data_IF_551363679408
#
_entry.id   IF_551363679408
#
_cell.length_a   1.000
_cell.length_b   1.000
_cell.length_c   1.000
_cell.angle_alpha   90.00
_cell.angle_beta   90.00
_cell.angle_gamma   90.00
#
_symmetry.space_group_name_H-M   'P 1'
#
loop_
_entity.id
_entity.type
_entity.pdbx_description
1 polymer ?
#
# COMPACT_ATOMS: atom_id res chain seq x y z
N UNK A 1 -12.45 -21.64 20.44
CA UNK A 1 -11.43 -21.84 20.90
C UNK A 1 -10.09 -22.75 19.59
N UNK A 2 -9.35 -22.01 18.63
CA UNK A 2 -8.69 -22.44 17.64
C UNK A 2 -7.58 -23.88 18.33
N UNK A 3 -7.40 -24.86 17.70
CA UNK A 3 -6.14 -25.48 18.27
C UNK A 3 -5.26 -25.27 18.66
N UNK A 4 -4.83 -24.09 17.70
CA UNK A 4 -3.50 -23.73 17.55
C UNK A 4 -3.11 -22.87 18.87
N UNK A 5 -3.94 -21.78 19.67
CA UNK A 5 -4.09 -21.48 20.70
C UNK A 5 -4.17 -22.00 21.88
N UNK A 6 -4.73 -23.37 21.75
CA UNK A 6 -4.74 -23.71 22.61
C UNK A 6 -3.18 -24.95 23.02
N UNK A 7 -2.79 -25.40 21.65
CA UNK A 7 -1.73 -26.32 21.82
C UNK A 7 -0.30 -25.87 21.31
N UNK A 8 -0.20 -24.34 20.61
CA UNK A 8 0.55 -24.15 19.90
C UNK A 8 1.66 -23.15 21.45
N UNK A 9 1.15 -22.64 22.11
CA UNK A 9 2.38 -22.25 23.04
C UNK A 9 3.17 -23.53 23.60
N UNK A 10 2.52 -24.94 23.81
CA UNK A 10 2.66 -26.23 24.48
C UNK A 10 4.11 -26.47 23.32
N UNK A 11 3.34 -26.33 22.40
CA UNK A 11 4.52 -27.12 21.26
C UNK A 11 6.01 -26.32 21.06
N UNK A 12 5.66 -24.66 20.79
CA UNK A 12 7.02 -24.03 21.17
C UNK A 12 7.52 -23.74 22.33
N UNK A 13 7.15 -24.32 23.53
CA UNK A 13 8.18 -24.59 24.84
C UNK A 13 8.82 -25.41 24.85
N UNK A 14 8.77 -26.74 23.92
CA UNK A 14 9.02 -28.06 23.67
C UNK A 14 10.35 -26.86 22.23
N UNK A 15 10.55 -26.51 21.72
CA UNK A 15 11.21 -25.69 20.86
C UNK A 15 12.21 -24.46 21.72
N UNK A 16 13.35 -24.69 21.77
CA UNK A 16 14.64 -23.94 22.08
C UNK A 16 14.10 -22.49 22.78
N UNK A 17 14.50 -21.51 23.39
CA UNK A 17 14.04 -20.13 24.26
C UNK A 17 12.96 -19.51 23.14
N UNK A 18 13.00 -18.66 23.64
CA UNK A 18 11.48 -17.61 23.46
C UNK A 18 12.20 -16.70 22.11
N UNK A 19 13.15 -16.60 22.39
CA UNK A 19 14.39 -15.81 21.13
C UNK A 19 14.39 -16.77 19.76
N UNK A 20 14.49 -17.64 19.82
CA UNK A 20 14.16 -18.71 18.43
C UNK A 20 12.62 -18.67 17.81
N UNK A 21 11.98 -18.13 18.44
CA UNK A 21 10.60 -18.16 17.65
C UNK A 21 10.29 -16.88 17.45
N UNK A 22 11.00 -16.01 18.12
CA UNK A 22 11.04 -14.48 17.96
C UNK A 22 11.83 -14.50 16.37
N UNK A 23 12.90 -15.35 16.28
CA UNK A 23 13.77 -14.95 15.17
C UNK A 23 12.77 -15.66 13.76
N UNK A 24 12.58 -16.99 14.42
CA UNK A 24 11.71 -17.39 13.14
C UNK A 24 10.46 -17.01 12.45
N UNK A 25 9.64 -16.23 13.48
CA UNK A 25 8.59 -15.29 12.60
C UNK A 25 9.31 -14.01 12.40
N UNK A 26 10.48 -13.97 12.59
CA UNK A 26 10.70 -12.34 11.98
C UNK A 26 11.32 -12.68 10.88
N UNK A 27 12.08 -13.59 10.52
CA UNK A 27 13.15 -14.32 9.50
C UNK A 27 11.59 -14.59 8.21
N UNK A 28 10.27 -15.71 8.43
CA UNK A 28 9.41 -15.73 7.35
C UNK A 28 8.40 -14.10 7.46
N UNK A 29 8.81 -14.00 8.47
CA UNK A 29 7.65 -12.18 8.05
C UNK A 29 8.96 -11.19 7.23
N UNK A 30 10.54 -11.35 7.09
CA UNK A 30 11.07 -10.62 5.74
C UNK A 30 11.48 -11.55 5.01
N UNK A 31 11.30 -12.64 4.75
CA UNK A 31 11.34 -13.40 3.85
C UNK A 31 9.75 -12.84 2.70
N UNK A 32 8.64 -12.81 3.18
CA UNK A 32 7.59 -12.89 3.09
C UNK A 32 7.65 -11.24 2.44
N UNK A 33 7.87 -10.24 2.91
CA UNK A 33 7.66 -8.70 2.49
C UNK A 33 9.10 -8.92 1.30
N UNK A 34 9.97 -9.53 0.77
CA UNK A 34 10.99 -9.19 -0.09
C UNK A 34 10.38 -9.99 -0.84
N UNK A 35 9.62 -11.00 -0.76
CA UNK A 35 9.07 -12.12 -1.63
C UNK A 35 8.15 -11.25 -2.45
N UNK A 36 7.69 -10.47 -1.72
CA UNK A 36 6.48 -9.77 -1.63
C UNK A 36 6.62 -8.78 -2.98
N UNK A 37 7.97 -8.30 -2.76
CA UNK A 37 8.05 -6.71 -3.53
C UNK A 37 9.03 -7.11 -4.70
N UNK A 38 9.21 -8.76 -4.92
CA UNK A 38 10.35 -8.75 -5.97
C UNK A 38 8.71 -9.13 -7.68
N UNK A 39 9.40 -8.22 -8.74
CA UNK A 39 8.46 -8.54 -9.90
C UNK A 39 8.57 -9.72 -10.57
N UNK A 40 9.33 -10.59 -9.85
CA UNK A 40 10.00 -11.97 -10.63
C UNK A 40 9.10 -13.04 -10.23
N UNK A 41 8.42 -13.05 -8.82
CA UNK A 41 7.58 -13.98 -8.31
C UNK A 41 5.88 -13.63 -9.09
N UNK A 42 5.35 -14.75 -9.90
CA UNK A 42 4.04 -14.40 -9.98
C UNK A 42 3.06 -14.42 -9.12
N UNK A 43 1.85 -13.73 -9.46
CA UNK A 43 0.96 -13.14 -7.99
C UNK A 43 -0.24 -14.26 -8.53
N UNK A 44 -0.48 -14.88 -9.74
CA UNK A 44 -1.55 -15.66 -9.72
C UNK A 44 -0.81 -17.19 -10.44
N UNK A 45 -1.91 -18.13 -10.11
CA UNK A 45 -1.61 -19.46 -11.23
C UNK A 45 -1.26 -19.30 -13.04
N UNK A 46 -2.03 -18.09 -13.60
CA UNK A 46 -2.20 -17.93 -14.88
C UNK A 46 -0.59 -16.86 -15.36
N UNK A 47 0.00 -16.86 -14.37
CA UNK A 47 1.49 -16.00 -14.61
C UNK A 47 2.12 -16.82 -14.19
N UNK A 48 2.03 -18.10 -13.52
CA UNK A 48 2.77 -19.31 -13.31
C UNK A 48 2.90 -19.88 -14.19
N UNK A 49 2.33 -20.39 -15.33
CA UNK A 49 2.48 -20.84 -16.25
C UNK A 49 3.72 -20.47 -17.29
N UNK A 50 4.02 -18.92 -17.26
CA UNK A 50 4.97 -18.41 -18.18
C UNK A 50 6.00 -18.30 -17.54
N UNK A 51 6.39 -18.48 -15.88
CA UNK A 51 7.23 -18.14 -15.27
C UNK A 51 8.09 -19.52 -14.71
N UNK A 52 9.41 -19.07 -14.77
CA UNK A 52 10.69 -20.24 -14.61
C UNK A 52 10.36 -21.44 -13.10
N UNK A 53 10.37 -22.25 -13.18
CA UNK A 53 10.51 -23.18 -12.23
C UNK A 53 10.90 -22.59 -10.85
N UNK A 54 12.39 -21.79 -11.00
CA UNK A 54 12.74 -21.22 -9.55
C UNK A 54 11.72 -20.03 -9.27
N UNK A 55 10.84 -19.51 -10.00
CA UNK A 55 10.23 -18.40 -9.30
C UNK A 55 8.66 -19.19 -8.85
N UNK A 56 8.19 -20.21 -9.58
CA UNK A 56 6.96 -20.79 -8.79
C UNK A 56 7.24 -21.39 -7.35
N UNK A 57 8.37 -22.21 -7.30
CA UNK A 57 9.28 -22.36 -6.00
C UNK A 57 9.15 -21.26 -5.10
N UNK A 58 9.88 -20.16 -5.18
CA UNK A 58 10.02 -19.30 -4.50
C UNK A 58 8.56 -18.30 -4.11
N UNK A 59 7.23 -18.44 -4.94
CA UNK A 59 5.80 -17.95 -4.73
C UNK A 59 5.36 -18.67 -3.54
N UNK A 60 5.67 -20.68 -3.57
CA UNK A 60 4.40 -21.09 -2.79
C UNK A 60 5.43 -21.04 -1.55
N UNK A 61 7.12 -21.19 -0.90
CA UNK A 61 7.42 -20.66 -0.35
C UNK A 61 7.33 -19.52 0.42
N UNK A 62 6.67 -18.68 -0.84
CA UNK A 62 6.80 -17.29 0.59
C UNK A 62 5.24 -17.49 0.76
N UNK A 63 4.45 -18.16 -0.02
CA UNK A 63 3.04 -18.61 1.01
C UNK A 63 2.67 -19.16 2.43
N UNK A 64 4.09 -20.29 2.13
CA UNK A 64 3.77 -20.95 3.50
C UNK A 64 4.71 -19.96 4.15
N UNK A 65 5.80 -19.52 3.94
CA UNK A 65 6.37 -18.66 5.09
C UNK A 65 5.47 -17.56 5.82
N UNK A 66 4.52 -17.27 4.90
CA UNK A 66 3.56 -16.31 5.62
C UNK A 66 2.93 -17.21 6.69
N UNK A 67 1.95 -18.60 6.40
CA UNK A 67 1.39 -18.66 6.95
C UNK A 67 2.20 -19.28 8.61
N UNK A 68 3.29 -19.68 8.05
CA UNK A 68 4.15 -19.71 9.47
C UNK A 68 4.20 -18.62 10.18
N UNK A 69 4.16 -17.54 9.62
CA UNK A 69 4.61 -16.11 10.40
C UNK A 69 2.74 -16.02 11.30
N UNK A 70 1.90 -16.21 10.66
CA UNK A 70 0.97 -16.03 10.91
C UNK A 70 0.92 -16.76 12.36
N UNK A 71 1.01 -18.40 12.42
CA UNK A 71 0.88 -19.18 13.53
C UNK A 71 1.94 -18.89 14.57
N UNK A 72 2.69 -17.82 14.48
CA UNK A 72 4.40 -17.91 15.29
C UNK A 72 3.53 -16.66 15.70
N UNK A 73 2.96 -15.59 15.17
CA UNK A 73 2.61 -14.72 15.33
C UNK A 73 1.11 -14.73 16.32
N UNK A 74 0.28 -15.46 16.40
CA UNK A 74 -0.63 -16.16 17.44
C UNK A 74 -0.51 -16.66 18.47
N UNK A 75 0.46 -17.04 18.26
CA UNK A 75 0.95 -17.63 19.36
C UNK A 75 1.89 -16.58 20.19
N UNK A 76 2.68 -15.89 19.83
CA UNK A 76 3.56 -14.91 20.65
C UNK A 76 2.03 -13.70 21.38
N UNK A 77 0.92 -13.53 20.66
CA UNK A 77 0.11 -13.04 21.07
C UNK A 77 -0.70 -13.66 22.16
N UNK A 78 -1.03 -15.10 22.01
CA UNK A 78 -1.44 -15.52 22.89
C UNK A 78 -0.68 -15.56 24.36
N UNK A 79 0.75 -15.85 24.54
CA UNK A 79 1.92 -15.68 25.12
C UNK A 79 1.81 -14.22 26.02
N UNK A 80 1.67 -13.28 24.86
CA UNK A 80 1.90 -12.03 25.64
C UNK A 80 0.43 -11.76 26.50
N UNK A 81 -0.64 -11.85 25.88
CA UNK A 81 -1.44 -12.23 26.59
C UNK A 81 -2.27 -12.97 27.60
N UNK A 82 -1.43 -13.87 28.26
CA UNK A 82 -1.26 -14.64 28.92
C UNK A 82 -0.47 -14.03 30.19
N UNK A 83 0.95 -13.65 29.65
CA UNK A 83 1.96 -12.98 30.74
C UNK A 83 1.22 -11.84 31.12
N UNK A 84 0.42 -11.01 30.54
CA UNK A 84 0.14 -9.60 30.63
C UNK A 84 -1.36 -10.04 32.52
N UNK A 85 -2.14 -10.95 31.33
CA UNK A 85 -3.17 -11.12 32.62
C UNK A 85 -2.92 -11.87 33.60
N UNK A 86 -1.55 -12.40 33.98
CA UNK A 86 -0.96 -13.10 35.00
C UNK A 86 -0.45 -11.48 35.64
N UNK A 87 0.27 -10.80 35.04
CA UNK A 87 0.74 -9.23 36.03
C UNK A 87 -0.12 -9.02 36.80
N UNK A 88 -1.75 -8.53 35.77
CA UNK A 88 -2.55 -7.79 35.88
C UNK A 88 -3.76 -8.60 37.45
N UNK A 89 -3.68 -9.65 37.22
CA UNK A 89 -4.20 -10.41 38.35
C UNK A 89 -3.50 -10.97 39.74
N UNK A 90 -2.42 -10.59 39.25
CA UNK A 90 -0.89 -10.97 40.81
C UNK A 90 -1.60 -9.32 40.81
N UNK A 91 -1.87 -8.33 40.36
CA UNK A 91 -2.04 -6.69 41.23
C UNK A 91 -3.11 -6.66 41.18
N UNK A 92 -4.07 -6.66 41.04
CA UNK A 92 -5.51 -7.03 41.31
C UNK A 92 -6.20 -7.87 42.34
N UNK A 93 -5.24 -8.80 42.93
CA UNK A 93 -5.56 -9.54 44.32
C UNK A 93 -6.56 -10.63 44.07
N UNK A 94 -6.66 -11.01 42.46
CA UNK A 94 -7.53 -12.05 41.81
C UNK A 94 -7.56 -13.25 42.75
N UNK A 95 -8.11 -13.57 42.99
CA UNK A 95 -8.18 -15.48 43.75
C UNK A 95 -8.36 -16.78 42.73
N UNK A 96 -7.12 -16.69 42.15
CA UNK A 96 -7.34 -17.65 40.62
C UNK A 96 -6.02 -18.15 41.54
N UNK A 97 -6.63 -19.94 40.81
CA UNK A 97 -5.49 -21.00 41.19
C UNK A 97 -4.56 -21.29 40.06
N UNK A 98 -3.88 -20.49 39.78
CA UNK A 98 -3.20 -20.48 38.66
C UNK A 98 -2.28 -21.37 38.39
N UNK A 99 -1.72 -22.03 39.59
CA UNK A 99 -0.98 -23.59 40.10
C UNK A 99 -1.48 -24.69 39.72
N UNK A 100 -3.02 -25.11 39.71
CA UNK A 100 -3.96 -26.41 39.44
C UNK A 100 -3.57 -26.98 38.35
N UNK A 101 -3.62 -28.55 38.60
CA UNK A 101 -3.06 -29.74 37.96
C UNK A 101 -4.40 -29.19 36.82
N UNK A 102 -3.92 -28.79 35.05
CA UNK A 102 -4.85 -28.61 34.26
C UNK A 102 -5.71 -29.99 33.75
N UNK A 103 -6.98 -30.05 33.89
CA UNK A 103 -8.12 -31.55 33.81
C UNK A 103 -7.56 -31.92 32.09
N UNK A 104 -6.90 -31.07 31.08
CA UNK A 104 -7.17 -31.52 29.66
C UNK A 104 -5.53 -32.13 29.61
N UNK A 105 -4.66 -31.61 30.36
CA UNK A 105 -3.29 -32.22 30.52
C UNK A 105 -2.96 -33.35 30.93
N UNK A 106 -3.49 -33.00 32.25
CA UNK A 106 -2.83 -33.52 34.05
C UNK A 106 -1.69 -32.87 34.50
N UNK A 107 -1.26 -31.60 33.75
CA UNK A 107 0.14 -31.02 34.49
C UNK A 107 -0.39 -29.74 34.59
N UNK A 108 0.27 -29.25 35.58
CA UNK A 108 0.00 -27.93 35.82
C UNK A 108 0.89 -26.53 34.78
N UNK A 109 -0.43 -26.22 34.02
CA UNK A 109 0.61 -25.75 32.85
C UNK A 109 -0.09 -24.42 32.95
N UNK A 110 0.45 -23.48 33.73
CA UNK A 110 0.51 -22.20 33.83
C UNK A 110 -0.50 -21.31 32.68
N UNK A 111 0.03 -21.24 31.51
CA UNK A 111 -0.96 -20.65 30.40
C UNK A 111 -2.46 -21.08 30.04
N UNK A 112 -2.20 -22.06 30.20
CA UNK A 112 -4.03 -23.28 30.32
C UNK A 112 -4.85 -22.72 31.42
N UNK A 113 -4.11 -22.78 32.01
CA UNK A 113 -5.10 -22.25 33.64
C UNK A 113 -5.79 -20.71 33.57
N UNK A 114 -4.77 -19.94 32.77
CA UNK A 114 -5.02 -18.61 32.89
C UNK A 114 -5.84 -18.46 31.88
N UNK A 115 -6.01 -19.57 30.54
CA UNK A 115 -7.26 -19.28 29.78
C UNK A 115 -8.20 -20.15 30.55
N UNK A 116 -8.55 -20.90 31.43
CA UNK A 116 -9.44 -21.58 31.65
C UNK A 116 -10.33 -21.28 32.92
N UNK A 117 -9.35 -20.70 33.36
CA UNK A 117 -9.59 -20.07 35.15
C UNK A 117 -9.75 -18.54 34.93
N UNK A 118 -9.66 -18.14 34.19
CA UNK A 118 -9.99 -16.53 34.36
C UNK A 118 -11.22 -16.49 34.09
N UNK A 119 -12.02 -15.19 34.91
CA UNK A 119 -13.04 -15.12 35.19
C UNK A 119 -13.89 -14.38 33.48
N UNK A 120 -14.82 -14.51 33.27
CA UNK A 120 -15.32 -13.86 32.21
C UNK A 120 -15.26 -12.36 32.24
N UNK A 121 -15.91 -11.69 33.11
CA UNK A 121 -16.05 -10.37 33.63
C UNK A 121 -14.61 -9.72 33.70
N UNK A 122 -13.43 -10.58 33.56
CA UNK A 122 -12.05 -9.85 33.48
C UNK A 122 -11.75 -9.95 31.83
N UNK A 123 -12.04 -10.87 31.39
CA UNK A 123 -11.73 -10.84 29.88
C UNK A 123 -12.60 -9.84 29.22
N UNK A 124 -13.76 -9.63 29.55
CA UNK A 124 -14.63 -8.40 29.62
C UNK A 124 -13.86 -6.90 29.29
N UNK A 125 -14.02 -6.90 30.77
CA UNK A 125 -13.29 -5.66 31.31
C UNK A 125 -11.57 -5.45 30.02
N UNK A 126 -11.10 -6.09 30.15
CA UNK A 126 -9.75 -6.72 29.11
C UNK A 126 -9.82 -5.87 27.51
N UNK A 127 -11.45 -6.63 27.20
CA UNK A 127 -11.56 -6.67 26.05
C UNK A 127 -12.27 -5.26 25.70
N UNK A 128 -12.82 -4.49 26.55
CA UNK A 128 -13.66 -3.35 26.37
C UNK A 128 -12.06 -2.28 26.62
N UNK A 129 -11.49 -2.88 27.47
CA UNK A 129 -10.12 -1.36 27.93
C UNK A 129 -9.28 -1.76 26.48
N UNK A 130 -9.08 -3.28 26.01
CA UNK A 130 -8.15 -2.74 23.95
C UNK A 130 -9.11 -2.20 23.54
N UNK A 131 -10.14 -2.63 23.36
CA UNK A 131 -10.83 -1.62 22.30
C UNK A 131 -11.24 -0.07 22.30
N UNK A 132 -11.28 0.07 23.40
CA UNK A 132 -11.18 1.47 24.01
C UNK A 132 -10.03 2.32 23.47
N UNK A 133 -8.74 1.55 24.42
CA UNK A 133 -7.65 1.91 23.94
C UNK A 133 -7.31 1.66 22.24
N UNK A 134 -7.50 0.73 21.37
CA UNK A 134 -7.60 0.76 20.13
C UNK A 134 -8.53 1.38 19.37
N UNK A 135 -9.43 2.04 19.88
CA UNK A 135 -9.93 3.03 19.45
C UNK A 135 -9.59 4.38 19.60
N UNK A 136 -9.09 4.62 20.76
CA UNK A 136 -8.14 6.41 21.09
C UNK A 136 -7.27 6.53 20.51
N UNK A 137 -6.59 5.25 20.04
CA UNK A 137 -4.96 5.12 18.85
C UNK A 137 -5.89 5.55 17.56
N UNK A 138 -6.66 4.63 16.72
CA UNK A 138 -7.22 4.86 15.89
C UNK A 138 -7.80 6.03 15.36
N UNK A 139 -8.10 7.21 16.49
CA UNK A 139 -8.48 8.45 16.54
C UNK A 139 -7.40 9.85 16.34
N UNK A 140 -6.45 9.00 17.25
CA UNK A 140 -4.87 9.92 16.97
C UNK A 140 -4.12 9.24 16.15
N UNK A 141 -3.72 8.06 15.81
CA UNK A 141 -2.83 7.97 14.82
C UNK A 141 -3.36 8.16 13.10
N UNK A 142 -2.64 9.19 12.60
CA UNK A 142 -2.71 9.38 11.64
C UNK A 142 -2.32 8.18 10.18
N UNK A 143 -3.15 7.86 9.70
CA UNK A 143 -3.00 6.15 8.92
C UNK A 143 -1.44 6.81 7.71
N UNK A 144 -1.67 8.22 7.04
CA UNK A 144 -0.57 8.26 5.89
C UNK A 144 0.83 8.67 6.84
N UNK A 145 0.46 9.50 7.82
CA UNK A 145 1.81 9.82 8.19
C UNK A 145 2.71 8.65 9.15
N UNK A 146 1.99 7.69 9.96
CA UNK A 146 2.58 6.80 10.12
C UNK A 146 3.06 5.39 9.71
N UNK A 147 2.85 5.70 8.56
CA UNK A 147 3.32 4.71 7.11
C UNK A 147 5.03 5.23 6.47
N UNK A 148 5.76 3.97 5.85
CA UNK A 148 6.32 4.06 4.96
C UNK A 148 6.37 5.40 4.02
N UNK A 149 5.31 5.36 3.69
CA UNK A 149 4.74 6.47 2.56
C UNK A 149 5.62 7.60 3.20
N UNK A 150 5.61 8.57 4.53
CA UNK A 150 5.61 9.90 4.86
C UNK A 150 7.11 9.73 4.63
N UNK A 151 8.04 8.76 4.92
CA UNK A 151 9.66 8.48 5.26
C UNK A 151 9.69 8.36 3.48
N UNK A 152 8.88 7.87 2.39
CA UNK A 152 9.42 7.80 1.27
C UNK A 152 8.93 9.06 0.39
N UNK A 153 8.14 9.97 0.81
CA UNK A 153 7.14 11.22 0.50
C UNK A 153 8.49 11.99 0.76
N UNK A 154 9.12 12.57 1.97
CA UNK A 154 9.93 13.84 2.15
C UNK A 154 11.03 13.33 1.65
N UNK A 155 11.46 12.50 1.37
CA UNK A 155 13.05 11.61 0.45
C UNK A 155 13.09 12.13 -0.69
N UNK A 156 12.00 11.90 -1.71
CA UNK A 156 11.29 12.43 -3.02
C UNK A 156 11.34 13.44 -3.33
N UNK A 157 10.81 14.29 -2.48
CA UNK A 157 10.63 15.86 -1.95
C UNK A 157 11.66 16.17 -1.63
N UNK A 158 13.04 16.12 -0.92
CA UNK A 158 14.20 16.64 -1.24
C UNK A 158 14.99 16.51 -2.09
N UNK A 159 14.95 14.90 -3.20
CA UNK A 159 15.84 14.60 -3.57
C UNK A 159 16.02 14.93 -5.47
N UNK A 160 14.01 15.72 -5.28
CA UNK A 160 13.70 16.65 -6.90
C UNK A 160 13.33 17.37 -6.43
N UNK A 161 12.33 17.66 -5.73
CA UNK A 161 11.61 19.31 -5.36
C UNK A 161 12.70 20.06 -4.86
N UNK A 162 13.77 19.71 -3.89
CA UNK A 162 14.65 20.29 -3.15
C UNK A 162 15.79 20.45 -4.02
N UNK A 163 16.21 19.41 -4.70
CA UNK A 163 17.15 20.08 -5.28
C UNK A 163 16.72 20.86 -6.73
N UNK A 164 15.85 21.24 -7.13
CA UNK A 164 14.97 22.11 -7.58
C UNK A 164 14.79 23.56 -7.22
N UNK A 165 14.41 23.92 -5.64
CA UNK A 165 14.60 24.85 -5.36
C UNK A 165 16.01 25.52 -5.03
N UNK A 166 15.90 26.84 -5.76
CA UNK A 166 17.07 27.78 -5.56
C UNK A 166 17.37 28.14 -4.68
N UNK A 167 15.94 28.59 -3.78
CA UNK A 167 16.18 29.18 -2.44
C UNK A 167 15.94 28.70 -0.97
N UNK A 168 16.39 27.33 -1.08
CA UNK A 168 16.72 26.35 -0.30
C UNK A 168 17.19 26.63 1.33
N UNK A 169 16.54 26.97 2.29
CA UNK A 169 16.94 27.20 3.56
C UNK A 169 16.91 25.29 4.34
N UNK A 170 17.23 23.86 4.35
CA UNK A 170 17.14 23.18 4.97
C UNK A 170 17.73 23.12 6.42
N UNK A 171 16.81 22.79 7.27
CA UNK A 171 17.23 22.19 8.09
C UNK A 171 18.64 21.26 8.51
N UNK A 172 19.33 21.95 8.98
CA UNK A 172 20.95 21.43 9.26
C UNK A 172 21.20 19.66 9.69
N UNK A 173 19.83 19.73 10.51
CA UNK A 173 19.89 18.05 10.65
C UNK A 173 19.10 17.01 10.14
N UNK A 174 17.88 17.40 9.74
CA UNK A 174 17.03 16.67 8.61
C UNK A 174 17.37 16.68 7.15
N UNK A 175 17.92 17.75 6.96
CA UNK A 175 18.28 18.38 5.28
C UNK A 175 17.02 18.51 4.74
N UNK A 176 15.82 18.87 5.49
CA UNK A 176 14.65 19.23 4.67
C UNK A 176 14.37 20.42 4.57
N UNK A 177 13.29 21.09 3.57
CA UNK A 177 13.25 22.64 3.71
C UNK A 177 11.83 22.56 3.22
N UNK A 178 10.69 23.01 4.01
CA UNK A 178 9.46 23.40 4.12
C UNK A 178 8.78 23.93 2.51
N UNK A 179 9.57 24.85 2.16
CA UNK A 179 9.61 25.62 0.60
C UNK A 179 9.83 24.12 -0.30
N UNK A 180 10.28 23.14 -0.22
CA UNK A 180 10.69 22.18 -1.32
C UNK A 180 9.24 21.82 -1.95
N UNK A 181 8.28 21.96 -0.77
CA UNK A 181 7.15 20.96 -1.32
C UNK A 181 5.90 21.69 -1.46
N UNK A 182 5.64 22.45 -3.19
CA UNK A 182 5.00 23.38 -3.44
C UNK A 182 3.32 22.45 -3.65
N UNK A 183 2.05 23.31 -3.68
CA UNK A 183 0.75 23.07 -4.03
C UNK A 183 0.71 22.53 -5.18
N UNK A 184 0.15 21.75 -5.28
CA UNK A 184 -0.30 21.44 -6.46
C UNK A 184 -0.68 22.29 -7.86
N UNK A 185 -2.21 22.94 -6.96
CA UNK A 185 -2.47 24.19 -7.99
C UNK A 185 -1.76 25.60 -8.44
N UNK A 186 -0.28 25.29 -7.65
CA UNK A 186 0.34 26.44 -7.55
C UNK A 186 0.95 26.39 -9.07
N UNK A 187 1.22 25.36 -9.93
CA UNK A 187 1.87 24.92 -10.73
C UNK A 187 1.36 25.33 -11.97
N UNK A 188 -0.14 25.76 -12.08
CA UNK A 188 -1.23 26.61 -13.13
C UNK A 188 -1.53 28.40 -12.61
N UNK A 189 -0.77 28.76 -11.37
CA UNK A 189 -0.47 29.83 -11.31
C UNK A 189 0.19 30.57 -12.30
N UNK A 190 -1.09 31.56 -13.01
CA UNK A 190 -0.18 32.32 -13.94
C UNK A 190 0.93 33.37 -13.11
N UNK A 191 1.31 33.64 -12.36
CA UNK A 191 2.38 34.17 -11.05
C UNK A 191 3.42 33.46 -11.11
N UNK A 192 3.58 32.35 -10.97
CA UNK A 192 4.62 31.52 -10.91
C UNK A 192 5.17 30.30 -12.34
N UNK A 193 3.72 29.99 -13.24
CA UNK A 193 4.25 29.02 -14.19
C UNK A 193 3.41 29.68 -15.53
N UNK A 194 2.83 30.74 -15.21
CA UNK A 194 2.53 31.41 -16.38
C UNK A 194 1.37 30.59 -17.18
N UNK A 195 0.44 29.47 -16.52
CA UNK A 195 -0.46 28.90 -16.66
C UNK A 195 -0.36 28.18 -18.23
N UNK A 196 1.03 27.62 -18.56
CA UNK A 196 1.06 26.80 -19.92
C UNK A 196 1.48 25.62 -19.89
N UNK A 197 1.66 24.68 -18.52
CA UNK A 197 2.06 23.31 -18.30
C UNK A 197 0.88 22.72 -17.39
N UNK A 198 0.41 22.12 -17.90
CA UNK A 198 -0.91 21.33 -17.26
C UNK A 198 -0.20 19.93 -16.83
N UNK A 199 0.57 19.94 -15.53
CA UNK A 199 0.93 18.37 -14.93
C UNK A 199 -0.11 17.59 -14.55
N UNK A 200 -0.11 16.22 -15.09
CA UNK A 200 -1.04 15.51 -14.69
C UNK A 200 -0.17 14.15 -14.33
N UNK A 201 -0.50 14.06 -12.87
CA UNK A 201 -0.12 13.15 -11.97
C UNK A 201 -0.55 11.80 -12.47
N UNK A 202 -0.31 10.68 -12.48
CA UNK A 202 -1.14 9.66 -12.91
C UNK A 202 -1.28 8.96 -11.51
N UNK A 203 -2.32 8.07 -10.75
CA UNK A 203 -2.48 7.33 -9.75
C UNK A 203 -3.06 5.72 -9.69
N UNK A 204 -3.12 5.09 -9.22
CA UNK A 204 -3.94 4.04 -9.48
C UNK A 204 -5.04 4.05 -8.29
N UNK A 205 -6.33 4.18 -8.47
CA UNK A 205 -7.55 4.18 -7.41
C UNK A 205 -7.89 2.42 -6.86
N UNK A 206 -7.86 1.75 -5.88
CA UNK A 206 -8.05 0.58 -5.87
C UNK A 206 -9.27 0.17 -5.56
N UNK A 207 -10.11 -0.61 -6.21
CA UNK A 207 -11.46 -1.01 -6.18
C UNK A 207 -11.48 -2.24 -5.86
N UNK A 208 -10.87 -2.92 -4.84
CA UNK A 208 -10.87 -4.48 -5.08
C UNK A 208 -12.44 -4.93 -4.23
N UNK A 209 -13.13 -4.22 -4.07
CA UNK A 209 -14.68 -4.85 -4.15
C UNK A 209 -15.52 -3.36 -4.67
N UNK A 210 -16.63 -4.10 -5.37
CA UNK A 210 -17.43 -3.58 -6.31
C UNK A 210 -18.38 -4.25 -7.39
N UNK A 211 -19.96 -4.12 -7.77
CA UNK A 211 -20.69 -4.93 -8.64
C UNK A 211 -20.40 -4.70 -10.21
N UNK A 212 -19.00 -4.07 -10.57
CA UNK A 212 -18.81 -3.72 -11.86
C UNK A 212 -17.94 -5.42 -11.94
N UNK A 213 -18.49 -5.73 -13.44
CA UNK A 213 -17.55 -7.41 -13.87
C UNK A 213 -16.36 -6.81 -13.83
N UNK A 214 -15.95 -5.80 -14.57
CA UNK A 214 -14.52 -5.03 -15.41
C UNK A 214 -13.48 -4.95 -14.23
N UNK A 215 -13.95 -4.60 -12.55
CA UNK A 215 -13.51 -4.24 -11.67
C UNK A 215 -12.85 -5.70 -10.77
N UNK A 216 -13.41 -6.70 -10.89
CA UNK A 216 -13.16 -7.70 -10.13
C UNK A 216 -11.97 -8.18 -10.52
N UNK A 217 -11.29 -8.60 -12.02
CA UNK A 217 -10.36 -8.73 -12.61
C UNK A 217 -8.88 -7.77 -12.38
N UNK A 218 -9.68 -6.83 -12.46
CA UNK A 218 -8.08 -5.83 -12.82
C UNK A 218 -8.23 -4.68 -11.37
N UNK A 219 -9.34 -4.70 -10.27
CA UNK A 219 -8.69 -3.90 -9.38
C UNK A 219 -8.42 -3.06 -9.08
N UNK A 220 -8.24 -2.03 -9.89
CA UNK A 220 -7.72 -0.72 -10.53
C UNK A 220 -8.44 -0.10 -11.16
N UNK A 221 -8.68 1.25 -11.23
CA UNK A 221 -8.66 2.76 -11.99
C UNK A 221 -7.71 3.54 -11.93
N UNK A 222 -8.11 4.44 -13.42
CA UNK A 222 -6.88 5.49 -13.36
C UNK A 222 -7.50 6.47 -12.58
N UNK A 223 -6.54 7.34 -11.34
CA UNK A 223 -6.88 8.84 -10.25
C UNK A 223 -5.98 9.40 -10.84
N UNK A 224 -6.58 11.21 -11.51
CA UNK A 224 -5.37 11.99 -11.67
C UNK A 224 -5.77 12.72 -10.65
N UNK A 225 -4.33 13.43 -10.87
CA UNK A 225 -4.16 14.68 -9.79
C UNK A 225 -3.23 15.69 -10.49
N UNK A 226 -4.11 17.16 -11.15
CA UNK A 226 -3.94 18.04 -11.81
C UNK A 226 -3.36 19.18 -11.01
N UNK A 227 -3.07 20.41 -11.45
CA UNK A 227 -3.42 21.56 -10.61
C UNK A 227 -4.84 22.17 -10.97
N UNK A 228 -5.74 21.75 -11.30
CA UNK A 228 -7.46 22.32 -11.78
C UNK A 228 -8.18 21.68 -10.74
N UNK A 229 -7.77 19.89 -10.93
CA UNK A 229 -8.80 19.21 -10.60
C UNK A 229 -7.88 17.64 -10.29
N UNK A 230 -8.91 16.95 -9.05
CA UNK A 230 -8.42 15.63 -8.45
C UNK A 230 -9.60 14.44 -8.50
N UNK A 231 -9.30 13.60 -9.24
CA UNK A 231 -10.28 12.47 -8.85
C UNK A 231 -10.37 11.28 -10.32
N UNK A 232 -11.32 10.33 -10.64
CA UNK A 232 -11.11 9.70 -11.81
C UNK A 232 -12.67 9.86 -12.32
N UNK A 233 -12.60 9.44 -13.57
CA UNK A 233 -13.61 9.31 -14.39
C UNK A 233 -14.85 8.38 -13.78
N UNK A 234 -14.76 7.26 -12.84
CA UNK A 234 -15.86 6.18 -12.25
C UNK A 234 -16.33 7.11 -11.12
N UNK A 235 -15.80 7.92 -10.82
CA UNK A 235 -15.85 8.00 -8.76
C UNK A 235 -16.28 9.54 -9.03
N UNK A 236 -15.71 10.92 -9.91
CA UNK A 236 -15.97 12.37 -10.32
C UNK A 236 -14.63 12.89 -9.97
N UNK A 237 -14.60 14.21 -10.14
CA UNK A 237 -13.73 14.73 -9.97
C UNK A 237 -14.11 16.00 -8.87
N UNK A 238 -12.93 16.21 -8.13
CA UNK A 238 -12.70 17.61 -7.52
C UNK A 238 -11.79 18.49 -7.54
N UNK A 239 -12.28 19.75 -7.20
CA UNK A 239 -11.44 21.36 -8.07
C UNK A 239 -10.32 20.94 -6.73
N UNK A 240 -8.58 21.20 -6.97
CA UNK A 240 -8.07 20.72 -6.63
C UNK A 240 -7.47 22.43 -5.62
N UNK A 241 -7.78 23.02 -5.48
CA UNK A 241 -8.09 24.12 -4.99
C UNK A 241 -9.07 24.98 -5.37
N UNK A 242 -9.97 25.81 -3.92
CA UNK A 242 -10.92 26.97 -3.96
C UNK A 242 -10.65 27.55 -3.11
N UNK A 243 -10.87 27.12 -2.12
CA UNK A 243 -10.36 27.85 -0.77
C UNK A 243 -9.79 27.08 0.44
N UNK A 244 -9.53 27.52 1.57
CA UNK A 244 -8.48 26.27 2.80
C UNK A 244 -9.51 26.17 3.66
N UNK A 245 -9.80 24.63 3.19
CA UNK A 245 -10.76 23.82 4.21
C UNK A 245 -12.07 23.68 2.80
N UNK A 246 -11.70 23.84 1.60
CA UNK A 246 -12.94 23.14 0.43
C UNK A 246 -11.80 22.50 -0.60
N UNK A 247 -10.83 22.49 -0.12
CA UNK A 247 -9.63 22.33 -1.35
C UNK A 247 -9.76 20.49 -1.39
N UNK A 248 -9.03 19.92 -2.52
CA UNK A 248 -9.21 18.28 -2.21
C UNK A 248 -7.70 17.67 -1.80
N UNK A 249 -8.10 16.92 -1.00
CA UNK A 249 -6.99 16.22 -0.22
C UNK A 249 -6.03 17.07 0.84
N UNK A 250 -6.24 18.27 1.27
CA UNK A 250 -5.55 18.49 2.40
C UNK A 250 -6.52 20.34 2.26
N UNK A 251 -6.29 20.97 3.36
CA UNK A 251 -6.96 22.42 3.96
C UNK A 251 -6.55 23.19 2.14
N UNK A 252 -5.13 23.04 2.04
CA UNK A 252 -5.10 24.11 0.94
C UNK A 252 -4.52 23.56 -0.42
N UNK A 253 -5.40 21.62 0.42
CA UNK A 253 -5.05 20.87 -2.03
C UNK A 253 -3.92 20.58 -1.81
N UNK A 254 -3.78 19.31 -2.40
CA UNK A 254 -2.98 18.25 -1.86
C UNK A 254 -1.57 18.97 -3.04
N UNK A 255 -0.44 18.40 -2.70
CA UNK A 255 0.71 18.89 -2.90
C UNK A 255 1.42 17.81 -3.78
N UNK A 256 2.22 18.41 -4.56
CA UNK A 256 3.18 18.36 -5.72
C UNK A 256 3.91 16.89 -5.17
N UNK A 257 4.56 17.09 -4.28
CA UNK A 257 5.13 16.07 -3.61
C UNK A 257 4.60 15.02 -2.93
N UNK A 258 3.35 15.40 -2.80
CA UNK A 258 2.12 13.90 -2.16
C UNK A 258 1.78 13.26 -3.36
N UNK A 259 1.40 14.27 -4.32
CA UNK A 259 0.69 13.52 -5.79
C UNK A 259 2.08 12.45 -6.07
N UNK A 260 3.39 13.00 -6.53
CA UNK A 260 3.93 12.40 -7.25
C UNK A 260 4.96 11.14 -6.45
N UNK A 261 4.73 11.26 -5.23
CA UNK A 261 5.05 10.19 -4.22
C UNK A 261 3.88 8.96 -4.02
N UNK A 262 2.39 9.20 -3.68
CA UNK A 262 1.38 8.22 -4.28
C UNK A 262 1.68 7.20 -5.48
N UNK A 263 1.85 8.03 -6.27
CA UNK A 263 2.36 7.72 -8.24
C UNK A 263 2.93 7.30 -8.23
N UNK A 264 4.24 6.97 -7.44
CA UNK A 264 5.69 5.90 -7.43
C UNK A 264 5.07 4.86 -6.41
N UNK A 265 4.18 5.09 -5.78
CA UNK A 265 4.12 4.15 -4.43
C UNK A 265 4.14 2.17 -4.94
N UNK A 266 5.13 2.15 -5.45
CA UNK A 266 5.18 0.92 -6.23
C UNK A 266 5.19 -0.36 -5.07
N UNK A 267 5.74 0.00 -3.64
CA UNK A 267 5.39 -1.50 -2.64
C UNK A 267 4.11 -0.72 -1.52
N UNK A 268 2.63 -1.47 -2.15
CA UNK A 268 1.42 -1.00 -1.56
C UNK A 268 0.79 -2.44 -1.04
N UNK A 269 -0.13 -2.47 0.18
CA UNK A 269 -0.54 -3.94 0.03
C UNK A 269 -1.54 -4.29 -0.93
N UNK A 270 -2.02 -3.16 -1.82
CA UNK A 270 -3.19 -3.41 -3.15
C UNK A 270 -2.13 -3.02 -4.24
N UNK A 271 -1.80 -3.93 -5.03
CA UNK A 271 -0.99 -3.81 -6.10
C UNK A 271 -2.27 -4.31 -7.56
N UNK A 272 -2.82 -3.90 -7.36
CA UNK A 272 -4.07 -4.59 -8.26
C UNK A 272 -3.66 -5.69 -8.93
N UNK A 273 -3.74 -6.42 -9.68
CA UNK A 273 -3.67 -7.94 -10.12
C UNK A 273 -2.90 -8.83 -9.30
N UNK A 274 -1.53 -7.96 -8.91
CA UNK A 274 -0.53 -8.73 -8.08
C UNK A 274 -1.13 -8.95 -6.42
N UNK A 275 -1.89 -8.52 -6.25
CA UNK A 275 -2.16 -8.48 -4.88
C UNK A 275 -2.76 -9.97 -4.51
N UNK A 276 -2.22 -10.57 -3.27
CA UNK A 276 -2.77 -11.86 -2.93
C UNK A 276 -2.86 -11.53 -1.22
N UNK A 277 -4.24 -12.06 -0.83
CA UNK A 277 -4.90 -11.57 0.31
C UNK A 277 -3.62 -11.73 1.34
N UNK A 278 -2.77 -12.67 1.82
CA UNK A 278 -2.19 -13.12 2.47
C UNK A 278 -0.98 -11.90 2.66
N UNK A 279 -0.38 -11.95 2.11
CA UNK A 279 1.02 -11.20 1.54
C UNK A 279 0.35 -9.56 2.00
N UNK A 280 -1.32 -9.06 0.92
CA UNK A 280 -1.61 -7.88 1.61
C UNK A 280 -1.73 -7.47 3.57
N UNK A 281 -1.78 -8.70 4.06
CA UNK A 281 -2.18 -8.81 5.35
C UNK A 281 -0.90 -8.39 5.73
N UNK A 282 0.29 -9.19 5.56
CA UNK A 282 1.44 -8.81 6.11
C UNK A 282 2.42 -7.39 6.02
N UNK A 283 2.22 -6.87 4.59
CA UNK A 283 2.37 -5.54 4.29
C UNK A 283 1.86 -4.74 5.06
N UNK A 284 0.31 -4.75 5.48
CA UNK A 284 -0.28 -4.23 6.32
C UNK A 284 0.70 -4.22 7.59
N UNK A 285 0.55 -5.46 8.12
CA UNK A 285 1.09 -5.69 9.17
C UNK A 285 2.67 -4.81 9.89
N UNK A 286 3.18 -4.72 8.92
CA UNK A 286 4.54 -4.39 8.80
C UNK A 286 4.68 -2.85 8.21
N UNK A 287 3.33 -2.58 8.21
CA UNK A 287 3.31 -0.81 7.49
C UNK A 287 4.75 -0.51 6.44
N UNK A 288 4.34 -1.31 5.59
CA UNK A 288 5.04 -2.00 4.40
C UNK A 288 4.33 -0.92 3.23
N UNK A 289 3.41 0.63 3.41
CA UNK A 289 2.81 0.64 2.94
C UNK A 289 3.49 2.47 2.31
N UNK A 290 3.64 2.51 1.33
CA UNK A 290 3.50 3.32 0.22
C UNK A 290 2.54 4.04 -0.49
N UNK A 291 1.53 3.40 -0.55
CA UNK A 291 -0.18 4.45 -1.18
C UNK A 291 -0.88 4.95 0.35
N UNK A 292 -1.62 5.44 -0.36
CA UNK A 292 -2.25 6.97 1.04
C UNK A 292 -2.96 6.50 0.78
N UNK A 293 -4.54 6.53 1.93
CA UNK A 293 -5.83 6.79 1.88
C UNK A 293 -6.07 8.36 1.80
N UNK A 294 -7.27 8.92 0.66
CA UNK A 294 -7.39 9.92 0.80
C UNK A 294 -8.97 9.99 1.05
N UNK A 295 -9.43 11.21 1.26
CA UNK A 295 -10.95 11.31 0.94
C UNK A 295 -11.56 11.07 -0.47
N UNK A 296 -12.58 10.40 -0.59
CA UNK A 296 -13.79 10.22 -2.01
C UNK A 296 -13.57 11.31 -2.25
N UNK A 297 -13.64 11.56 -4.05
CA UNK A 297 -14.14 12.66 -4.54
C UNK A 297 -15.39 12.88 -4.98
N UNK A 298 -16.03 11.40 -4.92
CA UNK A 298 -17.59 11.47 -5.76
C UNK A 298 -18.16 11.63 -4.47
N UNK A 299 -19.61 11.42 -4.61
CA UNK A 299 -20.58 11.96 -3.85
C UNK A 299 -20.46 11.48 -2.08
N UNK A 300 -19.75 9.96 -2.37
CA UNK A 300 -19.65 9.36 -1.12
C UNK A 300 -18.48 9.69 0.19
N UNK A 301 -17.94 11.10 -0.79
CA UNK A 301 -16.82 11.53 -0.07
C UNK A 301 -17.28 13.08 0.34
N UNK A 302 -18.69 13.36 0.25
CA UNK A 302 -18.84 14.93 0.22
C UNK A 302 -18.53 15.51 1.65
N UNK A 303 -18.52 14.93 2.66
CA UNK A 303 -18.06 15.51 3.88
C UNK A 303 -16.51 15.10 4.31
N UNK A 304 -15.64 14.19 3.58
CA UNK A 304 -13.99 13.95 3.24
C UNK A 304 -13.34 14.47 2.48
N UNK A 305 -13.54 14.47 1.23
CA UNK A 305 -12.79 15.23 0.07
C UNK A 305 -11.57 16.01 0.57
N UNK A 306 -11.77 16.99 1.44
CA UNK A 306 -10.69 17.30 1.79
C UNK A 306 -9.31 16.85 2.36
N UNK A 307 -9.95 15.80 3.31
CA UNK A 307 -9.08 14.91 4.50
C UNK A 307 -7.97 14.56 3.27
N UNK A 308 -6.59 14.48 4.03
CA UNK A 308 -5.61 14.07 3.09
C UNK A 308 -5.44 12.46 4.15
N UNK A 309 -6.43 12.03 4.81
CA UNK A 309 -6.24 10.89 5.62
C UNK A 309 -7.54 10.60 5.87
N UNK A 310 -7.28 9.38 6.60
CA UNK A 310 -8.70 9.41 7.02
C UNK A 310 -9.01 9.60 9.02
N UNK A 311 -10.24 10.40 9.12
CA UNK A 311 -10.19 10.77 10.94
C UNK A 311 -10.31 9.57 11.52
N UNK A 312 -11.11 8.34 11.22
CA UNK A 312 -10.65 7.26 11.80
C UNK A 312 -10.00 6.02 11.17
N UNK A 313 -8.54 5.70 12.01
CA UNK A 313 -7.79 4.58 10.68
C UNK A 313 -8.14 3.16 11.14
N UNK A 314 -8.57 2.93 11.74
CA UNK A 314 -9.07 1.54 12.07
C UNK A 314 -10.24 1.15 11.57
N UNK A 315 -10.83 1.34 10.31
CA UNK A 315 -11.80 1.04 9.46
C UNK A 315 -11.33 0.74 8.22
N UNK A 316 -10.32 2.19 7.73
CA UNK A 316 -9.77 2.28 6.35
C UNK A 316 -8.50 1.28 6.77
N UNK A 317 -7.84 0.73 7.82
CA UNK A 317 -6.82 -0.39 8.01
C UNK A 317 -7.58 -1.88 7.92
N UNK A 318 -8.93 -2.12 8.48
CA UNK A 318 -8.97 -3.50 8.04
C UNK A 318 -9.67 -3.71 6.81
N UNK A 319 -10.09 -2.98 6.49
CA UNK A 319 -10.58 -2.17 5.13
C UNK A 319 -9.22 -2.78 4.01
N UNK A 320 -8.28 -2.08 4.25
CA UNK A 320 -7.07 -2.44 3.39
C UNK A 320 -6.75 -4.12 3.60
N UNK A 321 -6.44 -4.61 5.03
CA UNK A 321 -6.19 -5.78 5.20
C UNK A 321 -7.13 -7.28 4.90
N UNK A 322 -8.27 -6.63 4.36
CA UNK A 322 -9.00 -7.94 4.19
C UNK A 322 -8.96 -7.12 2.22
N UNK A 323 -8.57 -6.21 1.82
CA UNK A 323 -9.07 -6.16 0.29
C UNK A 323 -10.16 -5.46 0.18
N UNK A 324 -10.90 -4.92 0.95
CA UNK A 324 -12.31 -4.45 0.86
C UNK A 324 -12.71 -3.01 0.68
N UNK A 325 -11.56 -2.24 -0.28
CA UNK A 325 -11.73 -1.14 -0.74
C UNK A 325 -13.05 -1.30 -1.60
N UNK A 326 -13.43 0.08 -1.56
CA UNK A 326 -14.59 0.28 -2.63
C UNK A 326 -14.86 1.53 -2.68
N UNK A 327 -15.59 2.07 -4.02
CA UNK A 327 -15.75 3.18 -4.65
C UNK A 327 -17.29 4.24 -3.79
N UNK A 328 -17.58 3.57 -3.00
CA UNK A 328 -18.90 3.70 -2.09
C UNK A 328 -18.33 4.18 -0.83
N UNK A 329 -17.37 4.08 -0.48
CA UNK A 329 -17.03 4.56 0.95
C UNK A 329 -16.56 5.93 0.65
N UNK A 330 -16.42 6.60 2.20
CA UNK A 330 -15.94 7.81 2.22
C UNK A 330 -15.00 8.51 2.08
N UNK A 331 -13.67 7.30 2.15
CA UNK A 331 -12.30 7.75 1.84
C UNK A 331 -11.73 5.78 0.55
N UNK A 332 -10.53 6.63 -0.13
CA UNK A 332 -10.70 5.85 -1.18
C UNK A 332 -8.94 5.29 -0.88
N UNK A 333 -8.63 4.39 -1.55
CA UNK A 333 -7.27 4.16 -1.33
C UNK A 333 -6.60 4.26 -2.86
N UNK A 334 -5.46 4.81 -2.59
CA UNK A 334 -4.60 5.11 -3.63
C UNK A 334 -3.47 4.60 -3.93
N UNK A 335 -2.82 4.22 -4.66
CA UNK A 335 -1.24 3.50 -5.22
C UNK A 335 -0.77 4.24 -6.41
N UNK A 336 0.39 3.59 -6.63
CA UNK A 336 1.09 3.38 -7.78
C UNK A 336 0.68 3.67 -9.33
N UNK A 337 1.01 4.47 -9.65
CA UNK A 337 0.01 4.59 -11.14
C UNK A 337 -0.05 3.22 -11.67
N UNK A 338 1.30 2.74 -12.04
CA UNK A 338 1.53 1.37 -12.90
C UNK A 338 0.74 0.56 -12.57
N UNK A 339 -0.03 0.54 -11.18
CA UNK A 339 -0.73 -0.76 -10.59
C UNK A 339 -2.44 -0.98 -11.90
N UNK A 340 -2.06 0.65 -12.22
CA UNK A 340 -2.79 0.60 -13.60
C UNK A 340 -2.91 0.74 -15.51
N UNK A 341 -1.89 1.79 -15.50
CA UNK A 341 -1.24 2.09 -16.38
C UNK A 341 -0.05 2.81 -16.13
N UNK A 342 1.26 2.19 -16.92
CA UNK A 342 2.83 3.06 -16.20
C UNK A 342 2.67 4.54 -16.67
N UNK A 343 2.76 4.68 -18.52
CA UNK A 343 3.02 5.52 -19.51
C UNK A 343 2.21 6.62 -19.38
N UNK A 344 0.94 6.76 -18.44
CA UNK A 344 0.02 8.05 -18.77
C UNK A 344 -0.55 8.08 -20.00
N UNK A 345 -0.53 6.89 -20.88
CA UNK A 345 -1.25 7.62 -22.31
C UNK A 345 -2.63 7.32 -21.93
N UNK A 346 -3.00 6.16 -21.26
CA UNK A 346 -4.44 6.56 -21.15
C UNK A 346 -5.34 7.38 -20.99
N UNK A 347 -5.01 8.51 -19.64
CA UNK A 347 -5.47 9.63 -19.76
C UNK A 347 -5.47 10.38 -20.75
N UNK A 348 -4.17 10.98 -21.11
CA UNK A 348 -3.76 11.61 -22.51
C UNK A 348 -4.68 11.65 -23.51
N UNK A 349 -5.40 10.36 -23.96
CA UNK A 349 -6.24 9.43 -25.03
C UNK A 349 -7.61 10.19 -24.66
N UNK A 350 -7.90 9.70 -23.25
CA UNK A 350 -9.07 9.96 -22.50
C UNK A 350 -9.51 11.73 -22.39
N UNK A 351 -7.97 12.48 -22.10
CA UNK A 351 -8.31 13.85 -22.41
C UNK A 351 -8.45 14.60 -24.12
N UNK A 352 -8.39 13.34 -25.17
CA UNK A 352 -8.39 13.77 -26.29
C UNK A 352 -7.31 14.52 -26.99
N UNK A 353 -6.02 14.79 -26.17
CA UNK A 353 -5.05 15.17 -26.88
C UNK A 353 -4.81 14.85 -28.01
N UNK A 354 -4.75 15.50 -28.92
CA UNK A 354 -4.15 15.66 -30.37
C UNK A 354 -2.94 15.48 -30.72
N UNK A 355 -2.21 15.50 -30.24
CA UNK A 355 -0.26 14.96 -30.03
C UNK A 355 -0.24 14.44 -28.79
N UNK A 356 0.62 13.04 -28.47
CA UNK A 356 0.95 12.71 -27.86
C UNK A 356 2.45 11.95 -28.10
N UNK A 357 3.27 12.49 -26.96
CA UNK A 357 4.84 12.19 -27.12
C UNK A 357 4.46 10.97 -25.61
N UNK A 358 5.06 9.66 -25.93
CA UNK A 358 5.59 9.17 -24.71
C UNK A 358 6.91 8.87 -24.66
N UNK A 359 7.57 8.77 -23.35
CA UNK A 359 8.53 8.54 -23.01
C UNK A 359 8.50 7.48 -22.17
N UNK A 360 8.82 6.32 -22.35
CA UNK A 360 8.98 4.94 -21.87
C UNK A 360 10.35 4.44 -20.64
N UNK A 361 10.01 5.14 -19.75
CA UNK A 361 11.42 4.87 -18.62
C UNK A 361 11.03 3.56 -17.78
N UNK A 362 10.27 2.42 -18.30
CA UNK A 362 10.18 0.98 -17.48
C UNK A 362 10.83 0.34 -17.47
N UNK A 363 11.15 -0.46 -16.23
CA UNK A 363 12.04 -1.29 -16.60
C UNK A 363 11.91 -2.32 -17.54
N UNK A 364 12.30 -2.43 -18.60
CA UNK A 364 12.18 -3.93 -19.50
C UNK A 364 13.25 -4.56 -20.04
N UNK A 365 14.00 -4.98 -19.70
CA UNK A 365 14.91 -5.84 -19.60
C UNK A 365 15.09 -6.87 -21.06
N UNK A 366 14.01 -6.83 -21.86
CA UNK A 366 13.61 -8.03 -22.62
C UNK A 366 13.49 -7.08 -23.88
N UNK A 367 13.00 -5.96 -23.54
CA UNK A 367 12.58 -5.09 -24.60
C UNK A 367 11.15 -5.21 -25.37
N UNK A 368 10.03 -5.34 -24.30
CA UNK A 368 8.96 -6.24 -24.72
C UNK A 368 7.72 -5.55 -24.76
N UNK A 369 8.18 -3.88 -24.58
CA UNK A 369 6.62 -2.91 -24.61
C UNK A 369 6.14 -3.36 -23.79
N UNK A 370 6.33 -4.18 -22.96
CA UNK A 370 4.47 -4.57 -22.32
C UNK A 370 3.60 -3.68 -21.63
N UNK A 371 4.92 -2.89 -20.67
CA UNK A 371 3.74 -1.42 -20.75
C UNK A 371 2.57 -1.32 -21.75
N UNK A 372 3.31 -0.62 -22.91
CA UNK A 372 2.76 -0.50 -23.84
C UNK A 372 1.79 -0.79 -24.37
N UNK A 373 2.04 -2.37 -24.65
CA UNK A 373 0.88 -3.05 -24.81
C UNK A 373 0.06 -3.28 -24.03
N UNK A 374 0.17 -3.63 -22.94
CA UNK A 374 -0.69 -2.60 -21.92
C UNK A 374 -1.66 -1.75 -22.13
N UNK A 375 -1.23 -0.72 -21.82
CA UNK A 375 -1.69 1.30 -22.35
C UNK A 375 -2.81 0.34 -23.53
N UNK A 376 -2.46 0.14 -24.66
CA UNK A 376 -3.13 -0.06 -25.93
C UNK A 376 -4.23 -0.75 -26.02
N UNK A 377 -4.20 -2.14 -25.08
CA UNK A 377 -5.04 -2.83 -24.55
C UNK A 377 -6.46 -2.37 -24.25
N UNK A 378 -5.50 -1.37 -22.73
CA UNK A 378 -6.73 -0.76 -22.09
C UNK A 378 -7.66 -0.02 -22.87
N UNK A 379 -7.20 0.92 -23.28
CA UNK A 379 -7.53 2.38 -24.20
C UNK A 379 -8.78 1.59 -24.95
N UNK A 380 -8.16 0.40 -25.77
CA UNK A 380 -9.06 -0.31 -26.99
C UNK A 380 -10.33 -1.02 -25.96
N UNK A 381 -10.29 -1.56 -24.92
CA UNK A 381 -11.44 -2.30 -24.44
C UNK A 381 -12.47 -1.25 -23.35
N UNK A 382 -11.59 -0.23 -23.42
CA UNK A 382 -12.52 0.85 -22.17
C UNK A 382 -13.23 1.53 -23.02
N UNK A 383 -12.06 2.27 -23.95
CA UNK A 383 -12.50 3.40 -24.65
C UNK A 383 -13.00 3.42 -26.34
N UNK A 384 -13.07 1.67 -26.51
CA UNK A 384 -13.07 1.94 -28.13
C UNK A 384 -12.35 2.19 -29.02
N UNK A 385 -10.74 2.33 -28.37
CA UNK A 385 -9.90 3.70 -29.54
C UNK A 385 -8.59 2.13 -29.72
N UNK A 386 -9.18 2.29 -31.29
CA UNK A 386 -7.90 1.69 -31.64
C UNK A 386 -6.42 2.52 -32.09
N UNK A 387 -5.60 1.95 -31.84
CA UNK A 387 -4.19 3.00 -31.39
C UNK A 387 -3.24 1.70 -32.65
N UNK A 388 -3.12 2.33 -33.60
CA UNK A 388 -2.60 1.62 -35.59
C UNK A 388 -1.55 2.64 -35.61
N UNK A 389 -0.10 1.38 -35.54
CA UNK A 389 1.02 1.51 -35.59
C UNK A 389 1.62 1.48 -36.90
N UNK A 390 2.32 2.37 -37.54
CA UNK A 390 3.26 2.67 -38.70
C UNK A 390 4.49 1.93 -38.36
N UNK A 391 5.25 2.07 -39.45
CA UNK A 391 6.48 1.18 -39.05
C UNK A 391 6.94 1.98 -38.03
N UNK A 392 7.72 0.97 -36.94
CA UNK A 392 8.40 1.28 -35.31
C UNK A 392 9.60 1.08 -36.22
N UNK A 393 11.09 1.86 -36.14
CA UNK A 393 12.69 1.47 -36.36
C UNK A 393 12.62 1.08 -34.22
N UNK A 394 12.87 -0.07 -34.53
CA UNK A 394 13.53 -1.11 -33.24
C UNK A 394 14.79 -1.67 -33.35
N UNK A 395 15.52 -1.28 -32.79
CA UNK A 395 17.18 -0.93 -32.74
C UNK A 395 17.00 -2.68 -31.98
N UNK A 396 18.07 -3.72 -32.44
CA UNK A 396 18.40 -5.29 -31.42
C UNK A 396 19.52 -4.60 -30.69
N UNK A 397 19.88 -5.31 -29.43
CA UNK A 397 20.81 -5.75 -28.19
C UNK A 397 22.07 -5.56 -28.62
N UNK A 398 22.08 -6.37 -30.22
CA UNK A 398 24.03 -6.61 -30.27
C UNK A 398 24.93 -5.77 -31.00
N UNK A 399 24.04 -4.51 -31.69
CA UNK A 399 24.22 -3.76 -32.15
C UNK A 399 25.23 -2.20 -31.08
N UNK A 400 25.51 -2.75 -30.59
CA UNK A 400 26.30 -1.75 -29.52
C UNK A 400 27.41 -0.82 -30.28
N UNK A 401 28.05 -1.72 -31.55
CA UNK A 401 28.99 -0.80 -31.60
C UNK A 401 28.67 0.48 -32.97
N UNK A 402 27.42 0.81 -32.54
CA UNK A 402 26.57 1.96 -33.71
C UNK A 402 26.69 3.33 -32.61
N UNK A 403 27.21 3.03 -31.73
CA UNK A 403 27.06 4.07 -30.70
C UNK A 403 28.01 5.35 -30.41
N UNK A 404 28.85 5.47 -31.82
CA UNK A 404 30.09 6.53 -32.02
C UNK A 404 29.19 7.68 -33.26
N UNK A 405 27.69 7.55 -33.22
CA UNK A 405 26.88 8.64 -33.73
C UNK A 405 26.12 9.07 -32.51
N UNK A 406 26.38 10.31 -32.31
CA UNK A 406 25.35 11.56 -31.35
C UNK A 406 24.00 11.00 -31.32
N UNK A 407 22.83 10.75 -30.74
CA UNK A 407 21.80 11.24 -31.10
C UNK A 407 20.69 9.68 -31.15
N UNK A 408 21.11 8.90 -31.08
CA UNK A 408 20.16 7.57 -31.33
C UNK A 408 19.71 6.66 -30.28
N UNK A 409 18.76 6.62 -30.08
CA UNK A 409 17.87 5.46 -29.09
C UNK A 409 18.13 4.18 -29.04
N UNK A 410 19.31 4.03 -28.17
CA UNK A 410 18.96 2.14 -27.63
C UNK A 410 18.03 2.13 -27.31
N UNK A 411 17.45 0.59 -27.90
CA UNK A 411 16.84 -0.29 -27.18
C UNK A 411 17.96 -1.42 -26.95
N UNK A 412 18.99 -1.84 -26.03
CA UNK A 412 19.13 -2.72 -25.99
C UNK A 412 19.12 -3.96 -24.98
#
# INVERSE_FOLDING_TARGET
>A
MSSLVIFGPFLLSWSTSAISTVTMGGVAAAFTVFAGRSSSIPANEQQGAKAGPLAVILSKAASVAAIVFVAVLLILITKCATVMMEYIGDAGHFAWKLDTVSHVLGRSVKYLNVILYTPWWAILAMTVLFVLFGVGLGCLINSNKFSLHAMYRDRLIRAYLGASNPHRDPNPFTGFDEGDNIRMWEMWSEEKFGGKLLPVINIALNLVGGGNLAWQERKAESFTVTPLHCGSYPVGYRKTHVAPGQSYGSRDGISLGSAVTISGAAASPNMGHHSSPLVTLILTLFNVRLGAWLGNPGPAGDATFQLGYPSFSIGPMIAEAFGLTNDKSPYVYLSDGGHFENLGLYEMVLRRCHHIIVSDAGEDPECSFADLGDAVRKIRIDLGISIEFGEMSIYPRNEAEAQNRKGHNCAI
#
